data_IF_218204225784
#
_entry.id   IF_218204225784
#
_cell.length_a   1.000
_cell.length_b   1.000
_cell.length_c   1.000
_cell.angle_alpha   90.00
_cell.angle_beta   90.00
_cell.angle_gamma   90.00
#
_symmetry.space_group_name_H-M   'P 1'
#
loop_
_entity.id
_entity.type
_entity.pdbx_description
1 polymer ?
#
# COMPACT_ATOMS: atom_id res chain seq x y z
N UNK A 1 -72.91 -41.81 -6.60
CA UNK A 1 -72.82 -41.44 -8.03
C UNK A 1 -71.84 -40.56 -8.20
N UNK A 2 -71.05 -41.58 -9.50
CA UNK A 2 -70.34 -41.13 -10.35
C UNK A 2 -69.39 -39.83 -10.03
N UNK A 3 -67.63 -39.83 -9.92
CA UNK A 3 -66.74 -39.72 -10.96
C UNK A 3 -66.24 -38.39 -11.13
N UNK A 4 -65.28 -37.90 -11.49
CA UNK A 4 -64.19 -37.62 -12.09
C UNK A 4 -63.08 -37.24 -11.55
N UNK A 5 -62.03 -37.13 -12.50
CA UNK A 5 -60.45 -37.15 -12.12
C UNK A 5 -59.46 -35.81 -12.22
N UNK A 6 -58.15 -36.44 -12.21
CA UNK A 6 -57.18 -35.52 -10.94
C UNK A 6 -56.85 -34.17 -11.77
N UNK A 7 -56.38 -33.43 -10.82
CA UNK A 7 -55.10 -32.20 -10.85
C UNK A 7 -53.76 -32.41 -9.40
N UNK A 8 -52.76 -32.57 -10.36
CA UNK A 8 -51.56 -32.53 -9.87
C UNK A 8 -51.42 -31.39 -8.76
N UNK A 9 -50.60 -31.61 -7.54
CA UNK A 9 -50.57 -31.21 -6.73
C UNK A 9 -49.40 -30.33 -6.90
N UNK A 10 -49.65 -28.75 -7.22
CA UNK A 10 -48.28 -28.06 -7.32
C UNK A 10 -47.17 -27.90 -6.33
N UNK A 11 -46.43 -28.46 -6.45
CA UNK A 11 -45.21 -28.74 -5.76
C UNK A 11 -44.92 -26.81 -5.55
N UNK A 12 -44.86 -26.73 -4.12
CA UNK A 12 -44.30 -25.19 -3.55
C UNK A 12 -42.28 -25.01 -4.58
N UNK A 13 -42.25 -23.59 -5.03
CA UNK A 13 -40.96 -23.75 -4.98
C UNK A 13 -40.03 -23.97 -3.55
N UNK A 14 -39.07 -24.74 -3.27
CA UNK A 14 -38.50 -24.79 -2.39
C UNK A 14 -37.60 -23.40 -2.33
N UNK A 15 -37.57 -22.54 -0.96
CA UNK A 15 -37.08 -21.80 -0.68
C UNK A 15 -35.83 -21.60 -0.81
N UNK A 16 -35.11 -20.26 -2.09
CA UNK A 16 -33.78 -20.02 -2.52
C UNK A 16 -33.27 -20.19 -1.03
N UNK A 17 -31.83 -21.09 -0.79
CA UNK A 17 -30.76 -21.25 -0.09
C UNK A 17 -30.17 -19.64 -0.03
N UNK A 18 -30.24 -18.93 1.44
CA UNK A 18 -29.13 -18.03 1.48
C UNK A 18 -27.96 -18.05 0.87
N UNK A 19 -27.93 -17.65 -0.17
CA UNK A 19 -26.76 -16.93 -0.90
C UNK A 19 -25.67 -16.62 0.77
N UNK A 20 -24.87 -17.23 1.48
CA UNK A 20 -24.32 -16.75 2.54
C UNK A 20 -23.49 -16.42 1.87
N UNK A 21 -23.03 -14.72 2.03
CA UNK A 21 -22.10 -13.69 1.50
C UNK A 21 -20.56 -14.37 1.32
N UNK A 22 -20.09 -14.48 0.44
CA UNK A 22 -18.80 -14.89 0.24
C UNK A 22 -17.89 -14.46 1.07
N UNK A 23 -17.46 -15.06 2.17
CA UNK A 23 -17.00 -14.56 3.24
C UNK A 23 -15.33 -14.28 2.50
N UNK A 24 -14.54 -12.94 2.00
CA UNK A 24 -13.57 -12.87 1.60
C UNK A 24 -12.60 -13.51 2.21
N UNK A 25 -11.84 -14.44 1.04
CA UNK A 25 -11.05 -15.11 1.48
C UNK A 25 -10.13 -14.62 2.84
N UNK A 26 -9.41 -15.23 3.43
CA UNK A 26 -8.57 -14.77 4.22
C UNK A 26 -8.13 -14.35 3.74
N UNK A 27 -7.47 -12.87 3.17
CA UNK A 27 -5.98 -12.55 2.40
C UNK A 27 -4.92 -13.09 2.94
N UNK A 28 -4.20 -13.97 2.28
CA UNK A 28 -3.00 -14.70 3.20
C UNK A 28 -2.08 -13.14 3.27
N UNK A 29 -1.44 -13.17 4.61
CA UNK A 29 -0.58 -11.76 4.61
C UNK A 29 0.65 -11.90 3.38
N UNK A 30 1.02 -10.94 2.75
CA UNK A 30 2.36 -10.21 1.79
C UNK A 30 3.50 -10.65 3.01
N UNK A 31 3.58 -11.90 3.89
CA UNK A 31 5.03 -12.23 4.36
C UNK A 31 5.67 -12.82 2.97
N UNK A 32 5.24 -13.53 2.20
CA UNK A 32 5.95 -14.03 0.90
C UNK A 32 6.74 -13.99 0.77
N UNK A 33 7.30 -12.52 1.16
CA UNK A 33 9.11 -11.60 0.83
C UNK A 33 9.47 -11.02 1.46
N UNK A 34 9.44 -11.17 3.07
CA UNK A 34 10.02 -10.55 3.66
C UNK A 34 11.11 -11.37 4.50
N UNK A 35 12.06 -10.75 5.04
CA UNK A 35 12.97 -11.90 5.41
C UNK A 35 13.62 -11.19 7.31
N UNK A 36 13.91 -11.87 8.12
CA UNK A 36 14.75 -11.29 8.94
C UNK A 36 15.98 -10.73 8.74
N UNK A 37 16.16 -9.23 9.34
CA UNK A 37 17.12 -8.52 8.97
C UNK A 37 16.90 -7.39 8.29
N UNK A 38 15.65 -7.76 7.21
CA UNK A 38 15.44 -7.20 6.33
C UNK A 38 15.07 -5.40 6.64
N UNK A 39 15.22 -4.15 5.56
CA UNK A 39 15.00 -3.13 6.02
C UNK A 39 13.19 -2.80 5.49
N UNK A 40 13.00 -2.30 6.30
CA UNK A 40 11.08 -2.42 6.03
C UNK A 40 10.94 -0.75 6.35
N UNK A 41 9.39 -0.59 6.13
CA UNK A 41 8.90 0.36 6.74
C UNK A 41 7.98 0.19 7.16
N UNK A 42 7.53 0.71 8.44
CA UNK A 42 6.31 0.48 8.95
C UNK A 42 5.45 1.54 9.66
N UNK A 43 4.00 1.03 9.25
CA UNK A 43 3.19 2.28 8.93
C UNK A 43 2.43 2.22 10.82
N UNK A 44 2.76 3.52 11.83
CA UNK A 44 2.24 3.54 12.48
C UNK A 44 1.77 4.74 12.85
N UNK A 45 -0.06 4.50 12.94
CA UNK A 45 -1.27 5.69 13.28
C UNK A 45 -0.50 6.81 12.21
N UNK A 46 -0.74 6.18 11.33
CA UNK A 46 -0.56 6.84 9.48
C UNK A 46 0.80 7.56 9.17
N UNK A 47 1.79 6.96 9.98
CA UNK A 47 3.03 7.65 9.34
C UNK A 47 4.01 6.31 9.17
N UNK A 48 4.83 6.39 8.69
CA UNK A 48 5.66 5.49 8.17
C UNK A 48 7.10 5.72 8.59
N UNK A 49 7.92 4.58 9.35
CA UNK A 49 9.34 4.65 9.78
C UNK A 49 9.91 3.39 9.39
N UNK A 50 10.94 4.13 9.44
CA UNK A 50 11.96 3.13 8.79
C UNK A 50 12.23 1.93 10.15
N UNK A 51 12.45 0.62 9.60
CA UNK A 51 12.73 -0.28 10.33
C UNK A 51 13.46 -1.81 9.98
N UNK A 52 13.93 -2.48 10.97
CA UNK A 52 13.95 -3.64 10.47
C UNK A 52 13.31 -4.91 10.92
N UNK A 53 12.97 -5.64 10.32
CA UNK A 53 12.39 -6.98 10.87
C UNK A 53 13.36 -8.00 11.89
N UNK A 54 12.82 -8.06 12.81
CA UNK A 54 13.35 -8.81 13.86
C UNK A 54 13.08 -10.44 14.46
N UNK A 55 11.81 -10.84 13.61
CA UNK A 55 11.11 -12.11 13.67
C UNK A 55 9.88 -12.21 12.70
N UNK A 56 9.54 -13.44 12.69
CA UNK A 56 8.45 -13.35 11.78
C UNK A 56 7.76 -14.72 11.98
N UNK A 57 6.49 -14.63 12.91
CA UNK A 57 5.35 -15.35 13.35
C UNK A 57 4.55 -15.52 12.30
N UNK A 58 4.08 -16.13 11.09
CA UNK A 58 2.87 -16.36 10.75
C UNK A 58 1.94 -15.47 10.36
N UNK A 59 1.30 -14.82 11.32
CA UNK A 59 0.52 -13.61 11.00
C UNK A 59 0.95 -12.27 12.25
N UNK A 60 1.88 -12.89 12.27
CA UNK A 60 2.83 -11.21 12.90
C UNK A 60 4.31 -11.09 12.92
N UNK A 61 4.44 -10.30 12.81
CA UNK A 61 6.12 -9.72 12.13
C UNK A 61 6.64 -8.88 13.19
N UNK A 62 7.67 -9.00 14.01
CA UNK A 62 8.65 -8.43 15.09
C UNK A 62 9.10 -7.40 14.32
N UNK A 63 9.10 -6.22 14.56
CA UNK A 63 10.29 -4.80 14.27
C UNK A 63 10.74 -4.27 15.27
N UNK A 64 11.66 -3.48 14.69
CA UNK A 64 12.48 -2.96 15.78
C UNK A 64 12.48 -1.25 14.54
N UNK A 65 11.80 -0.08 14.51
CA UNK A 65 11.58 0.70 14.29
C UNK A 65 13.01 1.81 15.04
N UNK A 66 13.34 2.92 14.03
CA UNK A 66 14.46 3.80 14.37
C UNK A 66 13.63 5.01 14.09
N UNK A 67 12.98 5.65 15.19
CA UNK A 67 11.92 6.85 15.24
C UNK A 67 13.11 7.97 14.64
N UNK A 68 12.89 9.22 13.94
CA UNK A 68 13.50 10.30 14.78
C UNK A 68 13.58 10.88 15.82
N UNK A 69 14.63 11.70 15.83
CA UNK A 69 15.11 12.25 17.08
C UNK A 69 14.22 12.54 18.16
N UNK A 70 14.09 12.00 19.47
CA UNK A 70 12.91 12.44 20.40
C UNK A 70 11.84 11.74 20.01
N UNK A 71 11.67 10.72 19.36
CA UNK A 71 10.72 9.16 19.66
C UNK A 71 11.18 8.60 19.85
N UNK A 72 10.79 7.71 20.54
CA UNK A 72 10.88 6.70 21.63
C UNK A 72 11.12 5.57 21.20
N UNK A 73 11.81 4.35 20.75
CA UNK A 73 12.30 3.52 19.55
C UNK A 73 11.15 2.50 19.69
N UNK A 74 10.58 1.76 19.07
CA UNK A 74 9.72 0.92 19.27
C UNK A 74 10.41 -0.24 18.70
N UNK A 75 10.27 -1.04 19.73
CA UNK A 75 10.24 -2.90 19.38
C UNK A 75 9.10 -3.32 19.82
N UNK A 76 8.64 -3.99 18.76
CA UNK A 76 7.32 -4.78 19.03
C UNK A 76 6.63 -5.14 17.64
N UNK A 77 5.66 -6.11 18.11
CA UNK A 77 4.66 -6.76 17.28
C UNK A 77 3.79 -6.14 15.94
N UNK A 78 3.87 -6.15 15.23
CA UNK A 78 2.84 -6.03 14.06
C UNK A 78 2.23 -6.60 13.61
N UNK A 79 1.27 -6.37 13.07
CA UNK A 79 0.42 -7.28 11.90
C UNK A 79 1.23 -6.69 10.48
N UNK A 80 0.53 -7.78 9.56
CA UNK A 80 1.61 -7.83 8.74
C UNK A 80 1.44 -6.92 7.21
N UNK A 81 0.34 -6.38 7.43
CA UNK A 81 -0.33 -5.36 6.23
C UNK A 81 0.34 -3.92 6.72
N UNK A 82 0.86 -3.83 7.94
CA UNK A 82 1.41 -2.66 8.58
C UNK A 82 2.98 -2.22 8.24
N UNK A 83 3.46 -3.42 7.29
CA UNK A 83 4.52 -3.41 7.39
C UNK A 83 4.63 -3.76 5.73
N UNK A 84 5.73 -2.93 4.76
CA UNK A 84 6.38 -3.07 3.69
C UNK A 84 7.86 -3.04 3.84
N UNK A 85 8.53 -4.02 3.03
CA UNK A 85 10.02 -4.08 2.56
C UNK A 85 10.54 -2.74 1.82
N UNK A 86 11.37 -2.24 2.09
CA UNK A 86 12.02 -1.23 2.03
C UNK A 86 12.07 -0.80 0.18
N UNK A 87 12.72 -1.98 -0.34
CA UNK A 87 13.10 -1.81 -1.87
C UNK A 87 13.57 -1.14 -2.73
N UNK A 88 14.69 -0.26 -1.87
CA UNK A 88 15.62 0.76 -2.41
C UNK A 88 14.54 2.21 -2.38
N UNK A 89 13.53 2.01 -1.49
CA UNK A 89 12.80 3.42 -1.42
C UNK A 89 13.25 4.30 -0.27
N UNK A 90 13.22 5.45 0.22
CA UNK A 90 13.25 5.66 1.03
C UNK A 90 12.27 6.63 1.86
N UNK A 91 12.02 7.15 3.05
CA UNK A 91 11.03 7.82 3.23
C UNK A 91 11.54 9.31 3.78
N UNK A 92 10.30 10.56 3.35
CA UNK A 92 10.37 11.80 3.15
C UNK A 92 9.43 12.35 3.55
N UNK A 93 9.57 13.24 4.49
CA UNK A 93 8.97 14.11 4.62
C UNK A 93 7.69 14.92 3.62
N UNK A 94 6.90 14.91 4.11
CA UNK A 94 5.70 15.79 3.07
C UNK A 94 6.45 17.37 2.39
N UNK A 95 6.76 17.54 3.36
CA UNK A 95 7.39 19.01 3.79
C UNK A 95 8.82 19.05 2.53
N UNK A 96 9.80 18.11 2.40
CA UNK A 96 10.52 18.03 1.63
C UNK A 96 10.52 17.17 0.51
N UNK A 97 9.54 17.29 -0.38
CA UNK A 97 9.17 16.50 -1.57
C UNK A 97 8.78 17.68 -2.69
N UNK A 98 8.96 17.49 -3.67
CA UNK A 98 9.55 18.37 -4.93
C UNK A 98 9.07 17.41 -6.30
N UNK A 99 8.45 18.70 -6.89
CA UNK A 99 7.86 18.39 -8.12
C UNK A 99 8.79 17.61 -9.13
N UNK A 100 8.70 16.49 -9.75
CA UNK A 100 9.12 15.28 -10.10
C UNK A 100 10.04 13.98 -9.33
N UNK A 101 9.48 14.24 -8.06
CA UNK A 101 9.87 13.48 -7.32
C UNK A 101 8.64 12.01 -6.78
N UNK A 102 9.04 10.92 -7.58
CA UNK A 102 8.28 9.16 -7.69
C UNK A 102 7.90 8.96 -6.32
N UNK A 103 6.88 8.91 -5.98
CA UNK A 103 6.76 8.54 -4.79
C UNK A 103 5.69 6.93 -5.10
N UNK A 104 5.94 6.21 -4.13
CA UNK A 104 5.22 4.23 -4.03
C UNK A 104 4.00 4.52 -3.46
N UNK A 105 3.14 4.39 -3.66
CA UNK A 105 1.95 4.04 -3.14
C UNK A 105 2.14 2.57 -2.62
N UNK A 106 0.88 2.62 -1.73
CA UNK A 106 0.21 1.28 -1.24
C UNK A 106 -0.06 0.17 -1.92
N UNK A 107 -0.52 0.41 -3.20
CA UNK A 107 -0.88 -0.47 -4.42
C UNK A 107 0.02 -1.01 -4.60
N UNK A 108 1.29 -0.18 -4.81
CA UNK A 108 2.71 -0.59 -5.54
C UNK A 108 3.00 0.03 -6.69
N UNK A 109 2.05 1.05 -7.37
CA UNK A 109 2.16 1.59 -7.96
C UNK A 109 2.89 3.00 -7.58
N UNK A 110 4.05 3.36 -9.01
CA UNK A 110 4.27 4.63 -8.77
C UNK A 110 3.72 5.94 -8.93
N UNK A 111 4.02 7.02 -8.53
CA UNK A 111 2.74 7.96 -8.91
C UNK A 111 4.35 9.35 -8.81
N UNK A 112 4.64 10.32 -9.97
CA UNK A 112 5.18 11.58 -10.29
C UNK A 112 4.78 12.41 -9.21
N UNK A 113 5.29 13.30 -9.00
CA UNK A 113 4.97 14.50 -8.00
C UNK A 113 4.58 15.77 -9.25
N UNK A 114 3.44 16.20 -9.84
CA UNK A 114 4.12 17.34 -10.29
C UNK A 114 3.64 18.76 -9.62
N UNK A 115 3.00 18.67 -9.02
CA UNK A 115 3.17 20.04 -8.30
C UNK A 115 2.89 19.35 -6.37
N UNK A 116 3.31 20.62 -5.63
CA UNK A 116 3.19 20.32 -4.38
C UNK A 116 3.11 21.54 -3.59
N UNK A 117 1.58 22.15 -2.75
CA UNK A 117 1.40 23.15 -1.95
C UNK A 117 0.88 23.19 -0.62
N UNK A 118 1.79 23.71 0.41
CA UNK A 118 0.63 23.79 1.25
C UNK A 118 -0.72 24.24 1.07
N UNK A 119 -1.79 23.72 1.62
CA UNK A 119 -3.23 23.84 1.07
C UNK A 119 -3.45 25.01 2.28
N UNK A 120 -4.30 26.10 1.41
CA UNK A 120 -4.60 27.46 2.33
C UNK A 120 -4.95 27.54 3.09
N UNK A 121 -5.54 26.62 4.42
CA UNK A 121 -6.03 26.58 5.27
C UNK A 121 -5.60 24.68 5.89
N UNK A 122 -5.88 24.97 7.05
CA UNK A 122 -5.14 23.58 8.04
C UNK A 122 -4.53 22.52 8.47
N UNK A 123 -2.72 23.38 7.88
CA UNK A 123 -1.45 22.70 7.89
C UNK A 123 -1.70 21.42 6.70
N UNK A 124 -1.98 21.27 6.31
CA UNK A 124 -1.87 20.31 5.48
C UNK A 124 -1.48 20.66 3.53
N UNK A 125 -0.79 19.84 3.24
CA UNK A 125 -0.02 19.61 1.86
C UNK A 125 -1.10 18.48 1.05
N UNK A 126 -1.45 19.40 0.11
CA UNK A 126 -1.74 19.31 -1.35
C UNK A 126 -0.82 18.81 -2.30
N UNK A 127 -0.71 17.53 -2.59
CA UNK A 127 0.50 16.99 -3.74
C UNK A 127 -0.97 16.86 -4.84
N UNK A 128 -0.20 17.07 -5.79
CA UNK A 128 -0.88 16.67 -7.37
C UNK A 128 0.26 15.86 -8.30
N UNK A 129 -0.47 14.74 -8.48
CA UNK A 129 0.32 14.32 -9.12
C UNK A 129 0.65 14.45 -10.91
N UNK A 130 1.77 13.74 -11.77
CA UNK A 130 1.46 13.94 -13.60
C UNK A 130 0.08 13.31 -13.53
N UNK A 131 -0.44 12.45 -13.74
CA UNK A 131 -1.99 11.84 -13.80
C UNK A 131 -3.31 12.61 -13.67
N UNK A 132 -3.04 14.08 -13.21
CA UNK A 132 -4.20 14.40 -12.34
C UNK A 132 -4.63 14.29 -11.19
N UNK A 133 -4.28 13.31 -10.38
CA UNK A 133 -5.04 12.97 -9.45
C UNK A 133 -4.53 13.72 -7.86
N UNK A 134 -5.13 14.02 -6.97
CA UNK A 134 -4.70 14.77 -5.93
C UNK A 134 -4.95 14.11 -4.42
N UNK A 135 -4.01 14.62 -3.57
CA UNK A 135 -4.26 14.04 -2.21
C UNK A 135 -3.60 15.39 -1.63
N UNK A 136 -5.02 15.26 -0.33
CA UNK A 136 -4.52 16.15 0.91
C UNK A 136 -3.55 15.25 2.12
N UNK A 137 -2.58 15.87 2.68
CA UNK A 137 -1.76 14.82 3.43
C UNK A 137 -1.19 15.98 4.34
N UNK A 138 -1.67 15.68 6.28
CA UNK A 138 -1.48 16.17 7.12
C UNK A 138 0.19 16.52 6.97
N UNK A 139 0.97 17.73 7.80
CA UNK A 139 2.04 18.18 7.29
C UNK A 139 2.85 17.19 7.88
N UNK A 140 2.53 16.56 9.19
CA UNK A 140 3.26 15.35 9.44
C UNK A 140 3.68 14.12 8.60
N UNK A 141 3.12 14.16 7.57
CA UNK A 141 2.65 12.77 6.77
C UNK A 141 4.51 12.84 6.40
N UNK A 142 4.64 11.35 5.88
CA UNK A 142 6.25 10.55 5.61
C UNK A 142 5.74 9.72 4.24
N UNK A 143 5.95 10.45 3.46
CA UNK A 143 5.71 9.56 2.15
C UNK A 143 7.65 8.59 1.75
N UNK A 144 6.82 7.05 0.97
CA UNK A 144 8.36 6.27 0.23
C UNK A 144 8.42 6.99 -1.15
N UNK A 145 9.59 7.27 -1.38
CA UNK A 145 10.41 7.68 -2.52
C UNK A 145 10.82 6.61 -2.94
N UNK A 146 10.94 6.50 -4.00
CA UNK A 146 11.77 5.16 -4.92
C UNK A 146 12.99 6.02 -6.16
N UNK A 147 13.61 5.81 -5.85
CA UNK A 147 14.61 6.49 -6.52
C UNK A 147 14.71 6.28 -7.52
N UNK A 148 14.28 7.64 -8.28
CA UNK A 148 14.15 7.37 -9.97
C UNK A 148 14.83 6.40 -10.96
N UNK A 149 14.34 5.49 -11.21
CA UNK A 149 15.24 4.78 -12.39
C UNK A 149 15.56 5.43 -13.18
N UNK A 150 16.43 6.90 -13.47
CA UNK A 150 16.69 7.54 -14.77
C UNK A 150 16.62 6.62 -15.98
N UNK A 151 15.85 6.91 -16.70
CA UNK A 151 16.23 6.01 -18.17
C UNK A 151 17.60 5.52 -18.51
N UNK A 152 17.94 4.97 -18.15
CA UNK A 152 20.02 4.70 -18.59
C UNK A 152 19.81 5.44 -20.23
N UNK A 153 20.36 6.27 -20.35
CA UNK A 153 20.33 6.92 -22.17
C UNK A 153 20.84 5.55 -22.23
N UNK A 154 20.06 5.14 -23.68
CA UNK A 154 20.31 3.79 -24.50
C UNK A 154 21.82 4.42 -25.47
N UNK A 155 22.78 3.49 -25.05
CA UNK A 155 23.93 3.84 -25.40
C UNK A 155 23.64 4.06 -26.86
N UNK A 156 24.18 5.60 -27.37
CA UNK A 156 23.78 6.06 -28.67
C UNK A 156 25.17 4.96 -29.76
N UNK A 157 24.89 3.79 -30.03
CA UNK A 157 25.61 3.49 -30.52
C UNK A 157 25.38 4.00 -32.33
N UNK A 158 26.15 4.98 -32.46
CA UNK A 158 26.12 5.71 -33.78
C UNK A 158 27.53 4.68 -34.08
N UNK A 159 27.31 4.02 -35.15
CA UNK A 159 28.51 2.84 -35.70
C UNK A 159 29.07 4.08 -36.37
N UNK A 160 30.76 3.12 -36.17
CA UNK A 160 31.81 3.71 -36.86
C UNK A 160 31.31 2.79 -38.65
N UNK A 161 31.61 3.86 -39.67
CA UNK A 161 31.59 3.84 -40.94
C UNK A 161 31.78 5.33 -41.74
N UNK A 162 33.36 5.75 -42.59
CA UNK A 162 33.94 4.54 -42.81
C UNK A 162 35.21 5.17 -43.50
#
# INVERSE_FOLDING_TARGET
MTSTTPTHPSTPPLPATPVLPTTPAPVSPPTGGLRVGQPVHVNTHATWLPGVVTFLAGTRIGVRTQPPAGHMPFSGVVAPWVVRPARGASLRPVAHLRGGDVVLAHDGTTHTIATLRPATFGGRWLLTYTSGHRVSLPATAVLRLTQATTPRPAAHRRRAGG
#
